data_IF_712836345547
#
_entry.id   IF_712836345547
#
_cell.length_a   1.000
_cell.length_b   1.000
_cell.length_c   1.000
_cell.angle_alpha   90.00
_cell.angle_beta   90.00
_cell.angle_gamma   90.00
#
_symmetry.space_group_name_H-M   'P 1'
#
loop_
_entity.id
_entity.type
_entity.pdbx_description
1 polymer ?
#
# COMPACT_ATOMS: atom_id res chain seq x y z
N UNK A 1 -13.39 -30.38 -1.46
CA UNK A 1 -14.18 -29.13 -1.83
C UNK A 1 -14.06 -29.07 -3.71
N UNK A 2 -15.54 -28.81 -4.05
CA UNK A 2 -16.32 -29.19 -4.95
C UNK A 2 -15.44 -28.98 -6.54
N UNK A 3 -15.45 -28.93 -7.56
CA UNK A 3 -14.61 -28.04 -8.75
C UNK A 3 -15.13 -26.48 -8.40
N UNK A 4 -16.76 -26.47 -9.23
CA UNK A 4 -17.44 -25.11 -8.89
C UNK A 4 -16.98 -24.24 -7.73
N UNK A 5 -17.20 -24.80 -6.47
CA UNK A 5 -16.71 -24.08 -5.05
C UNK A 5 -15.64 -23.65 -5.36
N UNK A 6 -14.29 -23.91 -6.25
CA UNK A 6 -12.91 -23.85 -6.33
C UNK A 6 -12.87 -22.79 -7.25
N UNK A 7 -13.26 -22.71 -8.49
CA UNK A 7 -13.49 -22.22 -8.92
C UNK A 7 -14.19 -20.50 -8.44
N UNK A 8 -15.41 -20.61 -7.72
CA UNK A 8 -15.85 -19.61 -7.23
C UNK A 8 -15.10 -18.64 -6.25
N UNK A 9 -14.41 -19.40 -5.24
CA UNK A 9 -13.51 -18.99 -4.35
C UNK A 9 -11.93 -18.43 -5.04
N UNK A 10 -11.61 -18.92 -6.27
CA UNK A 10 -10.43 -18.11 -6.69
C UNK A 10 -11.30 -16.61 -7.71
N UNK A 11 -12.20 -16.93 -8.15
CA UNK A 11 -13.17 -15.65 -8.28
C UNK A 11 -13.14 -14.77 -7.39
N UNK A 12 -13.51 -14.96 -6.35
CA UNK A 12 -13.60 -13.93 -5.07
C UNK A 12 -12.49 -13.57 -4.06
N UNK A 13 -11.12 -14.48 -4.61
CA UNK A 13 -9.86 -14.48 -4.17
C UNK A 13 -9.62 -13.19 -5.63
N UNK A 14 -9.87 -12.97 -6.75
CA UNK A 14 -8.91 -12.22 -7.75
C UNK A 14 -9.81 -10.71 -7.46
N UNK A 15 -11.08 -10.62 -7.08
CA UNK A 15 -11.84 -9.73 -7.16
C UNK A 15 -11.47 -8.93 -5.49
N UNK A 16 -11.38 -9.55 -4.82
CA UNK A 16 -11.12 -9.00 -3.24
C UNK A 16 -9.58 -8.53 -3.11
N UNK A 17 -8.34 -9.20 -3.89
CA UNK A 17 -6.88 -8.55 -4.06
C UNK A 17 -7.11 -7.00 -5.28
N UNK A 18 -7.88 -6.96 -6.24
CA UNK A 18 -8.29 -6.21 -7.05
C UNK A 18 -8.93 -5.03 -5.88
N UNK A 19 -10.05 -4.95 -5.70
CA UNK A 19 -10.37 -3.95 -4.46
C UNK A 19 -9.26 -3.29 -3.54
N UNK A 20 -8.71 -4.02 -2.74
CA UNK A 20 -7.50 -3.32 -2.18
C UNK A 20 -6.56 -3.16 -3.17
N UNK A 21 -5.89 -3.26 -4.20
CA UNK A 21 -5.39 -2.61 -4.96
C UNK A 21 -5.85 -1.33 -5.21
N UNK A 22 -7.16 -1.34 -5.76
CA UNK A 22 -7.71 0.38 -6.03
C UNK A 22 -7.69 1.04 -4.90
N UNK A 23 -8.03 0.72 -3.69
CA UNK A 23 -8.09 1.10 -2.62
C UNK A 23 -6.85 1.65 -1.48
N UNK A 24 -5.75 0.88 -2.12
CA UNK A 24 -3.85 1.62 -2.42
C UNK A 24 -3.66 2.14 -2.70
N UNK A 25 -4.14 2.40 -4.27
CA UNK A 25 -3.47 3.51 -5.41
C UNK A 25 -4.54 4.68 -4.91
N UNK A 26 -6.10 4.47 -4.20
CA UNK A 26 -6.09 6.22 -4.12
C UNK A 26 -5.68 6.45 -2.58
N UNK A 27 -5.39 5.73 -1.69
CA UNK A 27 -4.67 6.23 -0.76
C UNK A 27 -3.66 6.64 -1.10
N UNK A 28 -2.16 6.16 -1.84
CA UNK A 28 -1.01 6.13 -1.70
C UNK A 28 -0.90 7.83 -2.35
N UNK A 29 0.07 8.45 -1.81
CA UNK A 29 0.76 9.68 -1.94
C UNK A 29 0.88 10.16 -3.44
N UNK A 30 0.08 11.14 -4.16
CA UNK A 30 -0.60 11.87 -5.27
C UNK A 30 0.84 12.37 -5.93
N UNK A 31 2.32 12.91 -5.46
CA UNK A 31 2.91 13.85 -5.53
C UNK A 31 3.51 13.96 -7.49
N UNK A 32 3.51 12.15 -7.70
CA UNK A 32 4.27 11.94 -9.01
C UNK A 32 3.39 11.25 -9.94
N UNK A 33 2.14 10.57 -8.80
CA UNK A 33 1.56 9.04 -9.16
C UNK A 33 2.03 8.34 -9.23
N UNK A 34 3.71 8.01 -9.37
CA UNK A 34 4.50 7.10 -9.71
C UNK A 34 4.36 6.20 -8.34
N UNK A 35 4.20 6.11 -7.19
CA UNK A 35 3.65 5.31 -6.29
C UNK A 35 2.34 4.22 -6.67
N UNK A 36 1.35 5.37 -6.67
CA UNK A 36 0.07 4.51 -7.25
C UNK A 36 0.05 3.62 -8.72
N UNK A 37 1.04 3.95 -9.58
CA UNK A 37 1.17 3.16 -10.31
C UNK A 37 1.86 1.80 -10.29
N UNK A 38 2.67 1.63 -9.24
CA UNK A 38 3.84 0.81 -9.04
C UNK A 38 2.57 -0.03 -8.37
N UNK A 39 1.75 -0.08 -7.52
CA UNK A 39 0.85 -1.34 -6.72
C UNK A 39 0.20 -2.01 -7.97
N UNK A 40 0.73 -3.21 -8.15
CA UNK A 40 -0.18 -4.04 -9.27
C UNK A 40 0.19 -5.85 -8.26
N UNK A 41 -1.50 -6.33 -8.88
CA UNK A 41 -1.55 -7.32 -8.30
C UNK A 41 -1.42 -8.47 -9.77
N UNK A 42 -0.39 -9.75 -9.35
CA UNK A 42 0.47 -10.78 -9.46
C UNK A 42 -0.08 -12.33 -9.31
N UNK A 43 -0.33 -12.78 -10.05
CA UNK A 43 -0.97 -14.33 -9.74
C UNK A 43 0.44 -14.96 -9.89
N UNK A 44 0.86 -14.81 -8.33
CA UNK A 44 2.79 -16.00 -8.06
C UNK A 44 2.28 -17.45 -8.04
N UNK A 45 1.50 -17.77 -7.61
CA UNK A 45 1.22 -19.32 -7.97
C UNK A 45 0.02 -20.18 -8.20
N UNK A 46 -0.49 -21.15 -8.70
CA UNK A 46 -1.93 -21.78 -8.77
C UNK A 46 -2.64 -21.13 -7.34
N UNK A 47 -3.54 -20.60 -7.51
CA UNK A 47 -4.79 -20.05 -6.57
C UNK A 47 -3.76 -19.19 -5.63
N UNK A 48 -2.79 -18.39 -5.88
CA UNK A 48 -1.98 -17.49 -4.50
C UNK A 48 -1.69 -16.11 -6.08
N UNK A 49 -2.51 -15.31 -4.98
CA UNK A 49 -2.48 -13.76 -5.78
C UNK A 49 -1.65 -13.03 -4.78
N UNK A 50 -0.85 -11.96 -5.41
CA UNK A 50 0.24 -10.99 -4.25
C UNK A 50 -0.69 -9.65 -4.79
N UNK A 51 -0.06 -8.78 -3.74
CA UNK A 51 -0.16 -7.35 -3.63
C UNK A 51 1.09 -6.64 -4.02
N UNK A 52 2.05 -6.34 -4.83
CA UNK A 52 3.19 -5.75 -4.87
C UNK A 52 3.63 -4.34 -4.84
N UNK A 53 3.95 -3.81 -5.01
CA UNK A 53 4.18 -2.58 -4.86
C UNK A 53 5.77 -2.36 -5.06
N UNK A 54 6.01 -2.20 -6.60
CA UNK A 54 7.65 -1.70 -7.24
C UNK A 54 8.28 -0.53 -6.94
N UNK A 55 8.47 -0.07 -5.95
CA UNK A 55 8.66 1.51 -5.97
C UNK A 55 9.74 1.43 -4.63
N UNK A 56 10.98 1.64 -4.23
CA UNK A 56 12.06 1.93 -3.68
C UNK A 56 11.56 2.42 -2.20
N UNK A 57 10.30 3.61 -2.33
CA UNK A 57 10.16 4.36 -1.62
C UNK A 57 8.65 3.87 -0.56
N UNK A 58 8.42 2.68 -1.37
CA UNK A 58 6.98 2.47 -1.31
C UNK A 58 6.59 2.10 0.21
N UNK A 59 7.85 1.35 0.85
CA UNK A 59 8.24 0.76 2.35
C UNK A 59 8.54 1.98 3.10
N UNK A 60 8.93 2.97 2.36
CA UNK A 60 9.30 4.34 3.84
C UNK A 60 8.29 4.72 3.55
N UNK A 61 7.04 4.23 2.41
CA UNK A 61 5.52 5.34 2.68
C UNK A 61 4.35 4.70 3.63
N UNK A 62 4.88 3.51 3.77
CA UNK A 62 4.06 2.23 4.36
C UNK A 62 4.67 2.12 6.11
N UNK A 63 5.59 2.09 6.18
CA UNK A 63 6.46 1.71 7.64
C UNK A 63 7.35 2.83 7.87
N UNK A 64 7.37 3.80 7.62
CA UNK A 64 8.01 4.80 7.66
C UNK A 64 7.82 5.87 9.03
N UNK A 65 9.01 6.47 9.49
CA UNK A 65 8.29 6.99 10.73
C UNK A 65 7.34 7.94 11.50
N UNK A 66 6.76 7.97 12.04
CA UNK A 66 5.75 8.69 12.87
C UNK A 66 5.97 10.13 12.23
N UNK A 67 5.36 11.16 12.53
CA UNK A 67 5.69 12.40 12.25
C UNK A 67 6.10 12.89 13.09
N UNK A 68 7.53 13.69 12.70
CA UNK A 68 8.06 13.63 14.00
C UNK A 68 9.12 15.34 13.28
N UNK A 69 9.82 16.25 14.69
CA UNK A 69 10.88 17.24 13.93
C UNK A 69 11.44 16.75 14.13
N UNK A 70 12.89 17.19 12.72
CA UNK A 70 13.84 16.83 12.61
C UNK A 70 14.95 17.91 12.77
N UNK A 71 15.62 17.84 13.78
CA UNK A 71 16.58 19.13 13.60
C UNK A 71 17.21 19.34 12.27
N UNK A 72 17.51 20.20 12.07
CA UNK A 72 18.22 20.58 10.38
C UNK A 72 19.89 20.27 10.60
N UNK A 73 20.33 20.53 11.67
CA UNK A 73 21.80 20.34 12.43
C UNK A 73 21.83 18.89 12.66
N UNK A 74 21.02 18.24 12.52
CA UNK A 74 20.96 16.93 12.89
C UNK A 74 22.05 16.12 11.92
N UNK A 75 23.23 15.25 11.87
CA UNK A 75 24.09 14.76 10.69
C UNK A 75 22.96 13.08 10.71
N UNK A 76 22.93 13.12 9.20
CA UNK A 76 22.61 11.59 8.51
C UNK A 76 23.54 11.03 8.50
N UNK A 77 22.95 9.60 8.58
CA UNK A 77 24.01 8.38 8.08
C UNK A 77 25.20 8.36 7.28
N UNK A 78 25.10 9.64 5.81
CA UNK A 78 25.90 9.45 5.24
C UNK A 78 26.92 10.77 5.30
N UNK A 79 27.27 11.48 6.65
CA UNK A 79 27.83 12.11 6.96
C UNK A 79 27.61 13.68 6.80
N UNK A 80 26.22 13.91 5.84
CA UNK A 80 25.20 14.91 5.77
C UNK A 80 24.15 15.64 6.86
N UNK A 81 24.27 16.98 7.31
CA UNK A 81 23.08 17.57 7.90
C UNK A 81 21.60 17.53 7.29
N UNK A 82 20.59 17.21 8.09
CA UNK A 82 19.31 17.14 7.08
C UNK A 82 18.91 18.27 6.73
N UNK A 83 19.75 20.00 7.10
CA UNK A 83 19.82 20.87 6.09
C UNK A 83 20.05 20.43 4.76
N UNK A 84 21.20 19.89 4.42
CA UNK A 84 21.51 19.63 3.10
C UNK A 84 20.68 18.88 1.85
N UNK A 85 20.23 17.85 2.92
CA UNK A 85 18.94 17.01 1.81
C UNK A 85 17.58 18.10 1.83
N UNK A 86 17.49 18.54 2.65
CA UNK A 86 16.11 19.85 2.82
C UNK A 86 16.42 20.73 1.36
N UNK A 87 17.63 20.92 1.66
CA UNK A 87 18.03 22.08 0.51
C UNK A 87 17.87 21.57 -1.34
N UNK A 88 17.94 19.58 -1.25
CA UNK A 88 18.36 19.24 -2.42
C UNK A 88 16.71 19.10 -2.86
N UNK A 89 15.82 19.23 -1.73
CA UNK A 89 14.38 19.39 -2.13
C UNK A 89 13.52 20.43 -2.42
N UNK A 90 14.60 21.59 -2.30
CA UNK A 90 13.82 22.74 -2.57
C UNK A 90 13.32 23.45 -1.17
N UNK A 91 13.34 23.09 -0.41
CA UNK A 91 13.35 23.23 1.12
C UNK A 91 14.19 24.41 1.54
N UNK A 92 13.81 25.91 1.27
CA UNK A 92 15.07 26.84 1.64
C UNK A 92 14.70 27.59 2.98
N UNK A 93 15.85 28.07 3.53
CA UNK A 93 15.32 29.30 4.66
C UNK A 93 14.88 29.00 6.14
N UNK A 94 15.35 27.67 6.21
CA UNK A 94 14.62 26.69 7.43
C UNK A 94 15.53 26.97 8.50
N UNK A 95 15.54 27.47 9.57
CA UNK A 95 16.44 27.21 10.83
C UNK A 95 15.60 26.03 11.70
N UNK A 96 16.18 25.48 13.13
CA UNK A 96 15.85 24.77 13.87
C UNK A 96 15.33 23.35 13.24
N UNK A 97 14.14 22.73 13.21
CA UNK A 97 13.71 21.69 13.64
C UNK A 97 12.63 21.92 12.09
N UNK A 98 12.63 20.94 11.11
CA UNK A 98 11.84 20.49 9.95
C UNK A 98 10.53 19.41 10.56
N UNK A 99 9.38 19.61 10.42
CA UNK A 99 8.41 18.86 10.64
C UNK A 99 8.51 17.84 9.90
N UNK A 100 8.63 16.44 9.59
CA UNK A 100 8.95 15.62 8.39
C UNK A 100 7.44 14.98 8.82
N UNK A 101 6.48 15.05 7.87
CA UNK A 101 5.69 14.26 7.80
C UNK A 101 4.65 13.27 6.39
N UNK A 102 5.89 12.42 5.93
CA UNK A 102 5.91 11.47 4.89
C UNK A 102 5.33 10.28 5.04
N UNK A 103 4.97 9.92 6.31
CA UNK A 103 4.62 8.77 6.56
C UNK A 103 2.96 8.50 6.63
N UNK A 104 2.74 7.87 4.82
CA UNK A 104 1.34 8.04 4.46
C UNK A 104 0.84 6.54 4.13
N UNK A 105 0.31 5.42 5.47
CA UNK A 105 0.19 4.31 5.24
C UNK A 105 -0.76 4.22 4.12
N UNK A 106 -1.06 3.10 2.94
CA UNK A 106 -1.80 2.96 1.94
C UNK A 106 -2.19 2.03 1.71
N UNK A 107 -1.33 0.77 2.12
CA UNK A 107 -1.33 -1.13 1.99
C UNK A 107 -2.30 -1.00 3.10
N UNK A 108 -1.86 -1.09 4.54
CA UNK A 108 -2.27 -1.76 5.51
C UNK A 108 -3.84 -0.95 5.96
N UNK A 109 -4.23 0.58 5.47
CA UNK A 109 -5.61 1.02 6.00
C UNK A 109 -6.59 0.48 4.60
N UNK A 110 -5.95 0.02 3.36
CA UNK A 110 -6.76 -0.76 2.32
C UNK A 110 -6.88 -1.88 2.57
N UNK A 111 -6.10 -2.73 3.27
CA UNK A 111 -6.33 -4.29 4.00
C UNK A 111 -7.54 -4.38 4.82
N UNK A 112 -6.88 -3.50 5.84
CA UNK A 112 -8.10 -3.36 6.93
C UNK A 112 -9.95 -3.47 6.37
N UNK A 113 -9.69 -2.00 5.54
CA UNK A 113 -11.09 -1.79 5.23
C UNK A 113 -11.75 -2.61 4.12
N UNK A 114 -10.91 -3.49 2.90
CA UNK A 114 -11.35 -5.00 2.65
C UNK A 114 -11.65 -6.01 3.19
N UNK A 115 -10.98 -5.96 4.65
CA UNK A 115 -11.37 -7.62 5.58
C UNK A 115 -12.74 -7.28 6.18
N UNK A 116 -12.99 -6.18 6.51
CA UNK A 116 -14.40 -6.37 6.87
C UNK A 116 -15.48 -6.51 6.07
N UNK A 117 -14.86 -6.77 4.60
CA UNK A 117 -16.34 -6.85 3.51
C UNK A 117 -15.53 -8.41 2.99
N UNK A 118 -14.42 -9.28 3.80
CA UNK A 118 -14.14 -10.44 2.88
C UNK A 118 -15.14 -11.52 3.11
N UNK A 119 -15.77 -11.23 4.63
CA UNK A 119 -16.87 -12.66 5.25
C UNK A 119 -17.90 -12.41 3.87
N UNK A 120 -18.58 -11.60 3.45
CA UNK A 120 -19.48 -11.22 2.41
C UNK A 120 -19.20 -12.00 1.30
N UNK A 121 -18.14 -11.43 0.95
CA UNK A 121 -17.77 -12.23 -0.39
C UNK A 121 -17.66 -13.59 -0.64
N UNK A 122 -16.95 -13.96 0.68
CA UNK A 122 -17.16 -15.54 0.48
C UNK A 122 -18.58 -16.13 0.57
N UNK A 123 -19.02 -15.44 1.46
CA UNK A 123 -21.06 -15.78 1.41
C UNK A 123 -21.55 -16.06 -0.13
N UNK A 124 -21.50 -14.98 -0.54
CA UNK A 124 -21.70 -14.75 -1.96
C UNK A 124 -20.85 -15.79 -2.85
N UNK A 125 -20.03 -15.79 -2.90
CA UNK A 125 -19.20 -17.32 -3.57
C UNK A 125 -19.64 -18.59 -3.44
N UNK A 126 -20.04 -18.74 -1.92
CA UNK A 126 -20.57 -20.35 -1.66
C UNK A 126 -22.00 -20.31 -2.40
N UNK A 127 -22.66 -19.40 -1.78
CA UNK A 127 -24.50 -19.31 -2.44
C UNK A 127 -24.30 -19.24 -4.34
N UNK A 128 -23.14 -18.92 -4.81
CA UNK A 128 -23.19 -18.70 -6.41
C UNK A 128 -22.95 -20.32 -6.88
N UNK A 129 -21.72 -21.03 -5.78
CA UNK A 129 -21.76 -22.66 -5.93
C UNK A 129 -22.50 -23.39 -6.08
N UNK A 130 -23.43 -23.26 -5.04
CA UNK A 130 -24.71 -24.32 -4.60
C UNK A 130 -25.51 -23.93 -5.58
N UNK A 131 -25.94 -22.62 -6.43
CA UNK A 131 -26.82 -22.47 -7.33
C UNK A 131 -26.27 -23.03 -8.56
N UNK A 132 -25.19 -23.68 -8.81
CA UNK A 132 -24.47 -23.81 -10.02
C UNK A 132 -24.37 -25.76 -9.76
N UNK A 133 -24.72 -25.88 -8.68
CA UNK A 133 -24.32 -27.70 -8.41
C UNK A 133 -25.63 -28.07 -8.67
#
# INVERSE_FOLDING_TARGET
>A
LSPNLRKEIRKAQKIFMRDIQKSAKLRAPRWTGKLAKSIIVREIKKNTVMLTVNSPYGAFQELGFKPHYVELRRSTRSGHVVADWARTKGVKGQTGSIFVSKFKPFIRPALEMNLSRLSQKLTLAAGFAIKRS
#
